data_IF_654716421914
#
_entry.id   IF_654716421914
#
_cell.length_a   1.000
_cell.length_b   1.000
_cell.length_c   1.000
_cell.angle_alpha   90.00
_cell.angle_beta   90.00
_cell.angle_gamma   90.00
#
_symmetry.space_group_name_H-M   'P 1'
#
loop_
_entity.id
_entity.type
_entity.pdbx_description
1 polymer ?
#
# COMPACT_ATOMS: atom_id res chain seq x y z
N UNK A 1 51.39 -32.12 19.24
CA UNK A 1 51.05 -31.88 17.72
C UNK A 1 49.03 -31.43 18.04
N UNK A 2 48.90 -30.39 18.39
CA UNK A 2 47.45 -29.80 18.75
C UNK A 2 47.40 -29.51 16.84
N UNK A 3 45.69 -30.03 16.62
CA UNK A 3 45.67 -29.61 15.36
C UNK A 3 44.64 -28.20 15.67
N UNK A 4 44.68 -27.19 15.68
CA UNK A 4 43.83 -25.83 15.92
C UNK A 4 43.04 -26.03 14.06
N UNK A 5 41.62 -26.50 14.53
CA UNK A 5 40.74 -26.66 13.15
C UNK A 5 40.07 -25.12 13.53
N UNK A 6 40.70 -24.13 12.72
CA UNK A 6 39.68 -22.92 12.37
C UNK A 6 38.55 -23.09 11.52
N UNK A 7 37.49 -23.06 12.35
CA UNK A 7 35.98 -23.14 11.73
C UNK A 7 35.79 -21.62 11.37
N UNK A 8 35.81 -21.53 9.60
CA UNK A 8 35.01 -20.27 8.85
C UNK A 8 34.03 -20.27 9.12
N UNK A 9 33.68 -18.81 9.69
CA UNK A 9 32.17 -18.15 9.76
C UNK A 9 31.83 -18.16 8.24
N UNK A 10 31.20 -18.56 7.68
CA UNK A 10 30.63 -18.17 6.73
C UNK A 10 29.31 -17.30 6.64
N UNK A 11 29.71 -15.96 6.74
CA UNK A 11 28.87 -14.88 6.84
C UNK A 11 27.69 -14.93 4.93
N UNK A 12 26.75 -15.64 5.14
CA UNK A 12 26.14 -15.69 4.23
C UNK A 12 25.98 -13.93 3.69
N UNK A 13 26.10 -13.74 2.69
CA UNK A 13 25.81 -12.90 2.29
C UNK A 13 24.48 -12.73 1.59
N UNK A 14 23.55 -11.87 2.01
CA UNK A 14 22.10 -11.97 1.94
C UNK A 14 22.27 -10.96 0.65
N UNK A 15 21.62 -11.51 -0.26
CA UNK A 15 21.39 -10.59 -1.75
C UNK A 15 21.17 -9.26 -1.45
N UNK A 16 21.53 -8.27 -1.71
CA UNK A 16 20.58 -7.20 -1.44
C UNK A 16 19.18 -6.84 -2.57
N UNK A 17 18.56 -6.23 -2.21
CA UNK A 17 17.25 -6.55 -2.77
C UNK A 17 17.28 -5.52 -4.01
N UNK A 18 16.41 -5.89 -5.58
CA UNK A 18 17.11 -5.25 -6.23
C UNK A 18 16.57 -3.69 -6.29
N UNK A 19 16.96 -2.26 -6.69
CA UNK A 19 17.12 -1.16 -6.11
C UNK A 19 15.39 -0.73 -6.47
N UNK A 20 14.73 -1.25 -7.53
CA UNK A 20 14.04 -0.70 -8.44
C UNK A 20 12.67 -1.43 -7.45
N UNK A 21 12.50 -2.74 -6.51
CA UNK A 21 12.01 -3.68 -6.16
C UNK A 21 11.88 -2.73 -4.48
N UNK A 22 13.32 -2.26 -3.92
CA UNK A 22 13.06 -1.84 -3.11
C UNK A 22 12.07 -0.25 -3.36
N UNK A 23 12.40 0.60 -4.08
CA UNK A 23 11.55 1.49 -4.30
C UNK A 23 10.27 1.25 -4.31
N UNK A 24 9.38 0.54 -5.31
CA UNK A 24 7.98 -0.17 -5.16
C UNK A 24 8.12 -0.14 -3.76
N UNK A 25 8.55 -1.12 -3.09
CA UNK A 25 7.92 -1.27 -1.45
C UNK A 25 7.80 0.41 -0.60
N UNK A 26 8.49 1.21 -1.09
CA UNK A 26 9.04 2.30 -0.20
C UNK A 26 7.47 2.78 -0.62
N UNK A 27 6.65 2.84 -2.02
CA UNK A 27 6.07 4.07 -2.74
C UNK A 27 4.58 3.22 -1.82
N UNK A 28 4.50 1.71 -1.66
CA UNK A 28 3.83 1.05 -0.62
C UNK A 28 3.57 1.27 0.51
N UNK A 29 4.62 1.20 0.71
CA UNK A 29 4.45 1.60 2.39
C UNK A 29 3.91 3.82 2.59
N UNK A 30 4.45 4.27 1.65
CA UNK A 30 4.12 5.67 1.84
C UNK A 30 2.39 5.91 0.95
N UNK A 31 1.63 4.84 0.34
CA UNK A 31 0.41 4.57 0.12
C UNK A 31 -0.12 4.48 1.07
N UNK A 32 -0.03 3.17 1.91
CA UNK A 32 -0.60 2.90 3.19
C UNK A 32 -0.56 4.13 3.87
N UNK A 33 0.34 4.60 4.46
CA UNK A 33 0.54 6.08 5.04
C UNK A 33 -0.45 7.32 4.89
N UNK A 34 -0.50 7.70 3.49
CA UNK A 34 -1.28 8.33 3.21
C UNK A 34 -2.90 7.91 3.05
N UNK A 35 -3.12 6.52 2.56
CA UNK A 35 -4.66 5.72 2.84
C UNK A 35 -5.04 5.80 3.60
N UNK A 36 -4.34 5.90 5.18
CA UNK A 36 -4.91 5.64 6.36
C UNK A 36 -4.91 7.02 6.82
N UNK A 37 -4.13 8.34 6.51
CA UNK A 37 -5.03 9.59 6.91
C UNK A 37 -5.96 9.99 5.57
N UNK A 38 -6.12 9.60 4.70
CA UNK A 38 -7.42 9.65 3.98
C UNK A 38 -8.88 8.92 4.85
N UNK A 39 -8.77 7.27 5.40
CA UNK A 39 -9.26 7.12 5.48
C UNK A 39 -9.82 7.01 7.66
N UNK A 40 -8.43 7.25 7.79
CA UNK A 40 -8.72 7.30 9.48
C UNK A 40 -9.61 8.50 9.81
N UNK A 41 -10.64 7.99 10.96
CA UNK A 41 -12.00 8.72 11.23
C UNK A 41 -12.79 9.24 10.32
N UNK A 42 -13.14 8.64 9.39
CA UNK A 42 -14.23 9.12 7.90
C UNK A 42 -15.74 8.19 8.87
N UNK A 43 -16.40 9.07 8.93
CA UNK A 43 -17.31 8.77 9.51
C UNK A 43 -18.35 8.09 8.58
N UNK A 44 -19.44 6.67 9.28
CA UNK A 44 -19.55 5.85 8.38
C UNK A 44 -20.17 6.35 7.44
N UNK A 45 -21.55 7.31 7.14
CA UNK A 45 -22.10 7.90 6.20
C UNK A 45 -21.57 8.23 4.97
N UNK A 46 -19.99 8.35 5.23
CA UNK A 46 -18.76 9.36 4.10
C UNK A 46 -19.29 7.81 2.98
N UNK A 47 -18.91 6.58 3.11
CA UNK A 47 -19.06 5.30 2.35
C UNK A 47 -19.61 5.62 1.33
N UNK A 48 -20.74 5.83 1.50
CA UNK A 48 -21.96 6.05 0.30
C UNK A 48 -22.42 7.47 -0.15
N UNK A 49 -21.13 9.08 0.34
CA UNK A 49 -21.26 9.96 -0.41
C UNK A 49 -21.19 9.46 -2.07
N UNK A 50 -22.14 10.41 -2.48
CA UNK A 50 -22.41 10.43 -4.26
C UNK A 50 -21.79 12.02 -4.74
N UNK A 51 -20.15 12.41 -4.06
CA UNK A 51 -20.51 13.56 -4.70
C UNK A 51 -19.58 13.75 -6.50
N UNK A 52 -19.51 12.90 -6.68
CA UNK A 52 -18.67 12.54 -8.00
C UNK A 52 -18.96 11.29 -8.88
N UNK A 53 -19.61 10.70 -9.10
CA UNK A 53 -19.75 9.49 -9.49
C UNK A 53 -19.35 8.24 -8.75
N UNK A 54 -18.00 7.78 -8.20
CA UNK A 54 -18.39 6.80 -7.61
C UNK A 54 -18.26 7.49 -6.17
N UNK A 55 -18.73 6.46 -5.32
CA UNK A 55 -18.87 6.64 -4.17
C UNK A 55 -17.23 5.95 -3.15
N UNK A 56 -16.90 6.77 -2.00
CA UNK A 56 -15.47 6.36 -1.13
C UNK A 56 -15.77 4.91 -1.24
N UNK A 57 -16.70 4.05 -0.69
CA UNK A 57 -16.82 2.92 -0.97
C UNK A 57 -16.13 1.87 -2.09
N UNK A 58 -16.87 2.53 -3.28
CA UNK A 58 -16.66 1.84 -4.64
C UNK A 58 -15.31 2.60 -5.11
N UNK A 59 -14.33 3.50 -4.97
CA UNK A 59 -12.97 3.47 -4.97
C UNK A 59 -12.05 3.18 -4.08
N UNK A 60 -12.63 2.80 -2.67
CA UNK A 60 -11.68 2.01 -1.92
C UNK A 60 -11.71 0.29 -2.57
N UNK A 61 -12.91 -0.26 -2.82
CA UNK A 61 -12.90 -1.42 -3.48
C UNK A 61 -12.56 -1.58 -4.08
N UNK A 62 -12.07 -0.73 -5.79
CA UNK A 62 -11.40 -0.41 -6.42
C UNK A 62 -9.83 -0.78 -5.82
N UNK A 63 -8.89 -0.12 -5.41
CA UNK A 63 -8.26 0.17 -4.68
C UNK A 63 -7.80 -1.30 -4.45
N UNK A 64 -8.29 -2.22 -3.63
CA UNK A 64 -8.18 -3.39 -3.04
C UNK A 64 -8.23 -4.52 -4.38
N UNK A 65 -8.99 -3.98 -4.86
CA UNK A 65 -9.06 -4.96 -6.33
C UNK A 65 -7.45 -4.73 -7.39
N UNK A 66 -7.06 -3.33 -7.49
CA UNK A 66 -5.81 -3.38 -7.63
C UNK A 66 -5.00 -3.90 -7.19
N UNK A 67 -4.59 -4.16 -5.85
CA UNK A 67 -3.44 -5.07 -5.44
C UNK A 67 -3.61 -6.32 -5.57
N UNK A 68 -5.09 -7.27 -5.36
CA UNK A 68 -4.95 -8.48 -5.85
C UNK A 68 -4.61 -8.93 -7.01
N UNK A 69 -4.99 -7.72 -8.08
CA UNK A 69 -4.26 -7.73 -9.36
C UNK A 69 -2.80 -7.96 -9.64
N UNK A 70 -2.59 -6.74 -9.09
CA UNK A 70 -0.90 -6.62 -8.52
C UNK A 70 -0.36 -8.23 -8.24
N UNK A 71 -0.62 -8.77 -7.22
CA UNK A 71 -0.10 -9.98 -6.46
C UNK A 71 0.03 -11.10 -7.34
N UNK A 72 -1.13 -10.91 -8.08
CA UNK A 72 -1.87 -11.87 -9.37
C UNK A 72 -0.57 -12.06 -10.59
N UNK A 73 -0.49 -10.76 -11.16
CA UNK A 73 0.39 -10.15 -11.91
C UNK A 73 2.16 -10.72 -11.85
N UNK A 74 2.45 -10.72 -10.49
CA UNK A 74 3.61 -10.58 -10.01
C UNK A 74 3.99 -11.64 -9.75
N UNK A 75 2.87 -12.89 -9.53
CA UNK A 75 2.98 -14.17 -9.60
C UNK A 75 3.11 -15.34 -10.90
N UNK A 76 2.69 -14.43 -12.33
CA UNK A 76 2.19 -14.90 -13.33
C UNK A 76 1.28 -15.17 -13.29
N UNK A 77 0.68 -15.24 -12.96
CA UNK A 77 -1.08 -15.70 -12.92
C UNK A 77 -2.01 -14.59 -13.25
N UNK A 78 -1.77 -13.46 -13.86
CA UNK A 78 -2.63 -12.15 -14.12
C UNK A 78 -3.92 -12.41 -14.10
N UNK A 79 -4.64 -12.26 -13.23
CA UNK A 79 -6.31 -12.20 -13.01
C UNK A 79 -7.00 -11.02 -12.27
N UNK A 80 -7.77 -10.39 -13.30
CA UNK A 80 -8.62 -8.85 -12.88
C UNK A 80 -10.06 -9.60 -12.53
N UNK A 81 -10.26 -9.00 -10.77
CA UNK A 81 -11.87 -9.34 -10.58
C UNK A 81 -12.48 -8.44 -10.20
N UNK A 82 -13.50 -7.90 -10.67
CA UNK A 82 -14.47 -6.97 -9.91
C UNK A 82 -15.58 -7.30 -8.22
N UNK A 83 -14.44 -7.33 -6.83
CA UNK A 83 -15.45 -7.39 -6.31
C UNK A 83 -16.58 -6.57 -5.74
N UNK A 84 -17.67 -7.00 -5.12
CA UNK A 84 -18.76 -6.07 -4.90
C UNK A 84 -18.18 -5.92 -3.75
N UNK A 85 -18.39 -4.66 -3.24
CA UNK A 85 -18.18 -3.85 -2.25
C UNK A 85 -18.71 -4.04 -0.88
N UNK A 86 -17.58 -4.44 -0.09
CA UNK A 86 -18.07 -5.05 1.32
C UNK A 86 -18.32 -3.62 2.26
N UNK A 87 -18.90 -3.98 3.32
CA UNK A 87 -19.00 -2.66 4.50
C UNK A 87 -17.82 -2.13 4.97
N UNK A 88 -18.03 -0.95 4.90
CA UNK A 88 -17.01 0.52 5.03
C UNK A 88 -15.72 -0.11 5.97
N UNK A 89 -16.01 -0.72 6.91
CA UNK A 89 -14.86 -1.30 8.11
C UNK A 89 -14.01 -1.87 7.62
N UNK A 90 -14.57 -3.31 7.02
CA UNK A 90 -14.20 -4.54 6.09
C UNK A 90 -13.34 -4.27 4.81
N UNK A 91 -14.42 -3.15 4.45
CA UNK A 91 -13.25 -2.79 2.37
C UNK A 91 -11.96 -2.11 2.93
N UNK A 92 -11.98 -1.55 3.89
CA UNK A 92 -11.14 -0.96 4.82
C UNK A 92 -9.78 -1.95 5.18
N UNK A 93 -10.12 -3.05 5.52
CA UNK A 93 -9.53 -4.42 5.94
C UNK A 93 -9.23 -4.99 4.85
N UNK A 94 -9.69 -5.21 3.76
CA UNK A 94 -9.30 -5.76 2.73
C UNK A 94 -7.82 -5.37 1.96
N UNK A 95 -8.60 -4.04 1.57
CA UNK A 95 -7.58 -3.32 1.11
C UNK A 95 -6.30 -2.85 1.35
N UNK A 96 -5.91 -3.07 2.85
CA UNK A 96 -4.49 -3.54 3.86
C UNK A 96 -3.84 -4.25 3.77
N UNK A 97 -4.98 -5.48 3.47
CA UNK A 97 -4.49 -6.90 3.73
C UNK A 97 -3.91 -7.26 2.06
N UNK A 98 -4.89 -6.74 1.20
CA UNK A 98 -4.33 -6.90 -0.09
C UNK A 98 -2.76 -6.22 -0.46
N UNK A 99 -2.59 -5.27 0.00
CA UNK A 99 -1.31 -4.19 0.12
C UNK A 99 -0.38 -4.62 0.47
N UNK A 100 -0.84 -5.58 1.90
CA UNK A 100 -0.16 -6.25 2.62
C UNK A 100 0.70 -7.56 1.80
N UNK A 101 -0.05 -8.26 1.47
CA UNK A 101 0.44 -9.40 0.53
C UNK A 101 1.30 -9.18 -0.76
N UNK A 102 0.88 -8.06 -1.38
CA UNK A 102 1.46 -7.78 -2.26
C UNK A 102 3.34 -6.87 -1.75
N UNK A 103 3.14 -6.54 -0.90
CA UNK A 103 4.22 -5.99 -0.56
C UNK A 103 5.29 -7.65 0.22
N UNK A 104 4.64 -7.96 0.74
CA UNK A 104 5.23 -9.30 1.33
C UNK A 104 6.06 -10.34 -0.07
N UNK A 105 4.97 -10.43 -0.80
CA UNK A 105 5.27 -10.76 -1.58
C UNK A 105 6.67 -10.19 -2.38
N UNK A 106 7.01 -8.36 -2.75
CA UNK A 106 8.26 -8.11 -2.95
C UNK A 106 9.09 -8.42 -2.14
N UNK A 107 8.85 -8.42 -0.53
CA UNK A 107 10.04 -8.57 -0.19
C UNK A 107 10.66 -9.94 0.06
N UNK A 108 9.85 -11.37 -0.51
CA UNK A 108 10.41 -12.49 -0.84
C UNK A 108 11.30 -12.58 -1.71
N UNK A 109 11.96 -13.36 -1.43
CA UNK A 109 12.96 -13.94 -3.01
C UNK A 109 12.44 -14.31 -3.86
N UNK A 110 10.79 -14.38 -4.15
CA UNK A 110 9.91 -14.96 -5.21
C UNK A 110 10.49 -14.39 -6.33
N UNK A 111 10.21 -14.90 -7.73
CA UNK A 111 10.49 -14.73 -9.41
C UNK A 111 9.32 -13.14 -9.56
N UNK A 112 9.65 -12.57 -9.85
CA UNK A 112 8.79 -11.54 -10.13
C UNK A 112 8.28 -11.65 -11.74
N UNK A 113 7.20 -12.25 -12.38
CA UNK A 113 6.79 -12.29 -13.50
C UNK A 113 6.31 -10.61 -13.49
N UNK A 114 6.44 -9.86 -14.17
CA UNK A 114 6.29 -9.08 -15.33
C UNK A 114 7.25 -7.91 -14.46
N UNK A 115 6.97 -6.84 -15.28
CA UNK A 115 7.80 -5.29 -15.03
C UNK A 115 7.53 -4.46 -14.05
N UNK A 116 8.61 -4.24 -13.14
CA UNK A 116 8.43 -3.42 -11.97
C UNK A 116 7.79 -1.99 -12.69
N UNK A 117 8.40 -1.62 -13.61
CA UNK A 117 8.14 -0.27 -14.06
C UNK A 117 6.42 -0.45 -14.58
N UNK A 118 5.90 -1.64 -15.11
CA UNK A 118 4.82 -1.60 -15.29
C UNK A 118 3.58 -2.07 -13.70
N UNK A 119 3.81 -2.52 -13.05
CA UNK A 119 3.70 -2.57 -11.77
C UNK A 119 3.42 -0.94 -11.04
N UNK A 120 4.75 -0.09 -11.38
CA UNK A 120 4.35 0.94 -10.70
C UNK A 120 3.37 2.12 -11.32
N UNK A 121 3.80 2.22 -12.90
CA UNK A 121 3.04 3.15 -13.64
C UNK A 121 1.28 2.87 -13.62
N UNK A 122 0.93 1.02 -13.43
CA UNK A 122 -1.00 0.81 -13.25
C UNK A 122 -0.93 0.91 -11.82
N UNK A 123 -0.91 -0.09 -11.37
CA UNK A 123 -1.83 -0.17 -9.99
C UNK A 123 -1.54 0.47 -8.86
N UNK A 124 -0.26 0.83 -8.48
CA UNK A 124 0.41 1.75 -7.59
C UNK A 124 0.27 3.11 -7.88
N UNK A 125 0.58 4.01 -8.92
CA UNK A 125 0.29 5.24 -9.35
C UNK A 125 -1.23 5.23 -9.52
N UNK A 126 -2.39 4.39 -9.96
CA UNK A 126 -3.57 4.48 -10.07
C UNK A 126 -3.97 4.90 -8.06
N UNK A 127 -3.61 3.53 -7.35
CA UNK A 127 -4.12 3.75 -5.80
C UNK A 127 -3.62 5.21 -5.35
N UNK A 128 -2.59 5.47 -6.11
CA UNK A 128 -2.30 6.90 -5.02
C UNK A 128 -3.65 8.04 -5.52
N UNK A 129 -3.67 7.67 -6.81
CA UNK A 129 -4.79 9.57 -7.30
C UNK A 129 -5.93 8.16 -7.07
N UNK A 130 -6.58 7.56 -6.25
CA UNK A 130 -7.49 7.15 -5.98
C UNK A 130 -7.17 7.80 -4.22
N UNK A 131 -6.39 7.84 -3.13
CA UNK A 131 -6.20 8.39 -2.03
C UNK A 131 -6.40 9.75 -2.19
N UNK A 132 -6.38 10.60 -3.43
CA UNK A 132 -6.20 11.51 -3.69
C UNK A 132 -7.69 11.95 -3.59
N UNK A 133 -8.92 11.23 -4.73
CA UNK A 133 -9.78 11.29 -4.56
C UNK A 133 -10.65 11.18 -3.18
N UNK A 134 -10.52 10.41 -2.45
CA UNK A 134 -10.93 9.75 -1.34
C UNK A 134 -10.25 11.13 -0.23
N UNK A 135 -9.61 11.61 0.08
CA UNK A 135 -9.35 12.91 0.37
C UNK A 135 -10.03 13.94 0.03
N UNK A 136 -10.18 14.36 -1.47
CA UNK A 136 -11.07 15.79 -2.00
C UNK A 136 -12.32 15.16 -1.77
N UNK A 137 -12.77 13.98 -1.77
CA UNK A 137 -14.01 13.68 -1.05
C UNK A 137 -14.72 13.79 0.17
N UNK A 138 -13.78 13.57 1.09
CA UNK A 138 -13.67 13.75 2.35
C UNK A 138 -14.24 15.56 2.64
N UNK A 139 -13.32 16.37 2.08
CA UNK A 139 -13.23 17.46 2.18
C UNK A 139 -14.21 18.28 1.50
N UNK A 140 -15.12 17.47 0.70
CA UNK A 140 -16.35 17.87 -0.12
C UNK A 140 -17.89 16.98 0.65
N UNK A 141 -17.44 16.12 1.44
CA UNK A 141 -18.29 15.78 2.68
C UNK A 141 -18.59 16.42 4.01
N UNK A 142 -17.39 17.73 4.19
CA UNK A 142 -16.89 18.17 5.46
C UNK A 142 -16.87 17.67 6.40
N UNK A 143 -15.99 16.59 6.38
CA UNK A 143 -14.99 16.09 7.01
C UNK A 143 -13.48 15.56 6.66
N UNK A 144 -13.12 16.93 6.53
CA UNK A 144 -11.72 17.08 5.88
C UNK A 144 -10.87 16.28 6.80
N UNK A 145 -9.75 15.79 5.92
CA UNK A 145 -8.52 15.24 6.80
C UNK A 145 -7.62 16.57 7.16
N UNK A 146 -6.31 16.11 7.95
CA UNK A 146 -5.51 17.17 8.59
C UNK A 146 -4.29 17.31 7.32
N UNK A 147 -4.03 18.46 7.38
CA UNK A 147 -2.97 18.21 6.29
C UNK A 147 -1.26 18.18 6.96
N UNK A 148 -0.21 17.46 6.34
CA UNK A 148 0.92 17.09 7.12
C UNK A 148 2.37 17.46 6.08
N UNK A 149 3.12 17.65 6.31
CA UNK A 149 4.19 17.57 5.43
C UNK A 149 4.81 16.05 5.40
N UNK A 150 4.43 15.84 4.09
CA UNK A 150 4.87 14.21 4.07
C UNK A 150 6.34 13.59 3.82
N UNK A 151 6.91 14.68 3.41
CA UNK A 151 8.07 15.04 2.99
C UNK A 151 9.07 14.66 4.43
N UNK A 152 8.55 14.86 5.62
CA UNK A 152 9.54 14.09 6.45
C UNK A 152 8.20 13.14 8.13
N UNK A 153 7.36 12.79 6.61
CA UNK A 153 6.79 11.59 7.24
C UNK A 153 7.55 10.49 7.78
N UNK A 154 6.47 9.52 8.76
CA UNK A 154 7.59 8.71 9.33
C UNK A 154 7.44 7.09 8.43
N UNK A 155 7.25 7.23 7.30
CA UNK A 155 7.09 5.75 6.07
C UNK A 155 8.35 5.44 6.56
N UNK A 156 7.87 4.08 6.80
CA UNK A 156 8.79 2.64 6.70
C UNK A 156 8.41 1.38 5.47
N UNK A 157 9.81 1.13 5.36
CA UNK A 157 9.82 -0.04 3.93
C UNK A 157 8.71 -1.27 4.85
N UNK A 158 7.91 -1.99 4.61
CA UNK A 158 6.34 -3.41 5.18
C UNK A 158 5.83 -3.09 5.59
N UNK A 159 5.68 -1.61 6.01
CA UNK A 159 4.45 -0.91 7.12
C UNK A 159 3.62 -0.51 6.12
N UNK A 160 2.79 -1.38 5.57
CA UNK A 160 1.85 -1.53 4.71
C UNK A 160 0.22 -1.48 5.44
N UNK A 161 -0.05 -1.54 6.37
CA UNK A 161 -1.13 -2.08 7.53
C UNK A 161 -2.07 -1.09 7.47
N UNK A 162 -3.46 -0.37 7.92
CA UNK A 162 -3.43 0.97 8.92
C UNK A 162 -2.73 1.16 10.18
N UNK A 163 -2.64 0.85 10.67
CA UNK A 163 -1.37 0.78 11.85
C UNK A 163 -0.21 2.17 11.75
N UNK A 164 -0.47 3.16 11.45
CA UNK A 164 0.64 4.18 10.61
C UNK A 164 1.19 4.99 11.80
N UNK A 165 1.99 5.67 11.82
CA UNK A 165 2.48 6.75 12.92
C UNK A 165 1.57 8.07 12.80
N UNK A 166 1.52 8.76 14.33
CA UNK A 166 0.95 9.91 13.58
C UNK A 166 2.18 10.72 12.58
N UNK A 167 1.66 11.92 12.42
CA UNK A 167 1.75 12.98 11.78
C UNK A 167 2.98 13.71 12.87
N UNK A 168 3.91 13.32 12.00
CA UNK A 168 5.59 14.37 12.32
C UNK A 168 5.22 16.03 12.29
N UNK A 169 4.37 16.27 11.20
CA UNK A 169 4.71 17.80 11.54
C UNK A 169 3.21 17.95 10.44
N UNK A 170 1.71 17.92 11.62
CA UNK A 170 0.39 18.71 10.82
C UNK A 170 0.69 19.90 10.72
N UNK A 171 0.20 19.54 9.39
CA UNK A 171 -0.31 21.71 9.07
C UNK A 171 -1.28 22.20 9.29
N UNK A 172 -1.50 23.33 9.73
CA UNK A 172 -2.53 23.99 10.56
C UNK A 172 -3.49 24.65 9.78
#
# INVERSE_FOLDING_TARGET
MVKTVVQGLFCAIVPAMEPKRELLRHTLAALAYRATRALEGAPEPFAGYDGAGRTPLQILAHMGDLFDWALSAALGKERWHNVHPRPWVEEQQRFFQSLQAFDSYLASDGELHGSIDALMQGPVADALTHVGQLAMLRRLFGSPTRGENFYIAAVAIGRTGADQPPPVQPIK
#
